data_IF_392343612661
#
_entry.id   IF_392343612661
#
_cell.length_a   1.000
_cell.length_b   1.000
_cell.length_c   1.000
_cell.angle_alpha   90.00
_cell.angle_beta   90.00
_cell.angle_gamma   90.00
#
_symmetry.space_group_name_H-M   'P 1'
#
loop_
_entity.id
_entity.type
_entity.pdbx_description
1 polymer ?
#
# COMPACT_ATOMS: atom_id res chain seq x y z
N UNK A 1 -7.19 21.31 -22.10
CA UNK A 1 -7.22 20.38 -22.69
C UNK A 1 -6.13 18.84 -22.73
N UNK A 2 -7.31 17.60 -22.72
CA UNK A 2 -6.66 17.04 -22.37
C UNK A 2 -7.80 15.82 -21.67
N UNK A 3 -8.74 15.61 -22.80
CA UNK A 3 -9.92 14.40 -22.12
C UNK A 3 -8.84 13.25 -22.24
N UNK A 4 -9.09 12.50 -20.97
CA UNK A 4 -8.22 11.45 -20.75
C UNK A 4 -8.70 10.27 -21.37
N UNK A 5 -8.26 9.43 -22.19
CA UNK A 5 -8.62 8.70 -22.91
C UNK A 5 -9.58 7.00 -22.51
N UNK A 6 -10.51 6.79 -23.60
CA UNK A 6 -11.71 6.10 -23.52
C UNK A 6 -10.66 4.46 -23.56
N UNK A 7 -11.26 3.95 -22.77
CA UNK A 7 -11.26 2.40 -22.86
C UNK A 7 -12.75 1.79 -23.10
N UNK A 8 -12.58 1.17 -24.79
CA UNK A 8 -13.74 0.15 -25.15
C UNK A 8 -13.09 -1.04 -24.84
N UNK A 9 -14.32 -2.07 -24.00
CA UNK A 9 -14.47 -3.57 -24.64
C UNK A 9 -15.87 -3.96 -24.79
N UNK A 10 -16.39 -4.19 -25.95
CA UNK A 10 -17.24 -4.80 -26.24
C UNK A 10 -17.97 -5.37 -25.39
N UNK A 11 -18.91 -4.87 -24.55
CA UNK A 11 -20.03 -5.48 -23.60
C UNK A 11 -20.76 -4.50 -22.83
N UNK A 12 -22.12 -3.91 -22.92
CA UNK A 12 -22.29 -2.66 -22.17
C UNK A 12 -22.63 -2.89 -20.35
N UNK A 13 -20.85 -2.76 -20.08
CA UNK A 13 -21.01 -2.81 -18.07
C UNK A 13 -20.22 -1.86 -18.47
N UNK A 14 -21.10 -0.54 -17.28
CA UNK A 14 -20.71 0.54 -17.23
C UNK A 14 -19.41 0.47 -16.27
N UNK A 15 -18.80 1.69 -17.35
CA UNK A 15 -16.75 1.31 -16.91
C UNK A 15 -16.68 2.33 -15.82
N UNK A 16 -16.58 1.94 -14.87
CA UNK A 16 -15.44 2.36 -13.25
C UNK A 16 -13.90 3.14 -14.33
N UNK A 17 -13.67 3.99 -13.65
CA UNK A 17 -12.19 4.82 -14.00
C UNK A 17 -11.53 4.22 -12.24
N UNK A 18 -10.37 3.89 -12.46
CA UNK A 18 -9.78 3.34 -10.94
C UNK A 18 -9.85 4.93 -9.94
N UNK A 19 -9.87 6.08 -10.10
CA UNK A 19 -10.97 6.77 -9.14
C UNK A 19 -11.80 6.76 -9.04
N UNK A 20 -13.16 6.11 -10.06
CA UNK A 20 -14.16 5.81 -9.23
C UNK A 20 -14.50 4.46 -8.58
N UNK A 21 -13.02 3.70 -8.49
CA UNK A 21 -13.23 2.78 -7.44
C UNK A 21 -12.51 2.97 -6.28
N UNK A 22 -11.46 3.99 -6.25
CA UNK A 22 -11.23 4.24 -5.14
C UNK A 22 -11.74 5.30 -4.03
N UNK A 23 -13.00 6.16 -4.56
CA UNK A 23 -14.27 7.35 -4.07
C UNK A 23 -14.75 6.10 -3.91
N UNK A 24 -15.28 4.68 -4.21
CA UNK A 24 -16.52 4.15 -3.49
C UNK A 24 -15.62 2.96 -2.56
N UNK A 25 -14.44 2.80 -2.26
CA UNK A 25 -13.60 2.50 -1.11
C UNK A 25 -14.00 3.38 -0.05
N UNK A 26 -13.47 4.65 -0.66
CA UNK A 26 -13.56 5.62 0.64
C UNK A 26 -15.23 6.17 0.98
N UNK A 27 -16.12 5.54 0.39
CA UNK A 27 -17.66 5.47 1.24
C UNK A 27 -18.06 4.42 1.44
N UNK A 28 -17.06 3.38 1.82
CA UNK A 28 -17.28 2.49 2.23
C UNK A 28 -18.44 2.72 4.13
N UNK A 29 -17.69 3.94 4.54
CA UNK A 29 -18.04 4.27 5.51
C UNK A 29 -19.18 5.44 4.91
N UNK A 30 -20.22 5.99 5.64
CA UNK A 30 -20.74 7.45 5.79
C UNK A 30 -19.97 8.67 5.81
N UNK A 31 -19.85 9.75 4.52
CA UNK A 31 -18.95 10.53 4.24
C UNK A 31 -20.17 11.76 4.00
N UNK A 32 -19.60 12.98 4.56
CA UNK A 32 -20.18 14.27 3.95
C UNK A 32 -19.57 14.50 3.12
N UNK A 33 -20.37 14.87 2.12
CA UNK A 33 -20.09 15.38 0.44
C UNK A 33 -19.86 16.71 0.38
N UNK A 34 -19.60 17.63 1.53
CA UNK A 34 -18.83 18.68 1.56
C UNK A 34 -17.68 19.05 2.65
N UNK A 35 -17.26 17.84 3.00
CA UNK A 35 -15.85 18.18 3.67
C UNK A 35 -14.96 18.09 2.58
N UNK A 36 -13.97 18.86 3.12
CA UNK A 36 -12.77 18.37 2.18
C UNK A 36 -11.98 16.85 1.96
N UNK A 37 -12.07 16.68 0.88
CA UNK A 37 -11.23 15.21 0.50
C UNK A 37 -10.12 14.97 0.42
N UNK A 38 -9.19 13.71 0.76
CA UNK A 38 -8.11 13.72 0.48
C UNK A 38 -7.45 14.07 -0.68
N UNK A 39 -6.10 14.93 -0.67
CA UNK A 39 -5.42 15.39 -1.54
C UNK A 39 -5.23 14.27 -3.05
N UNK A 40 -4.83 13.29 -2.82
CA UNK A 40 -4.57 12.18 -3.74
C UNK A 40 -5.89 11.91 -4.90
N UNK A 41 -6.79 12.59 -4.56
CA UNK A 41 -7.77 12.64 -5.25
C UNK A 41 -7.47 13.57 -6.61
N UNK A 42 -6.88 14.81 -6.19
CA UNK A 42 -6.86 15.86 -7.30
C UNK A 42 -5.07 15.81 -7.90
N UNK A 43 -4.47 15.48 -6.53
CA UNK A 43 -3.01 15.11 -7.08
C UNK A 43 -2.29 13.92 -8.06
N UNK A 44 -3.06 12.91 -7.29
CA UNK A 44 -2.51 11.52 -7.96
C UNK A 44 -3.37 10.78 -9.18
N UNK A 45 -4.63 10.77 -9.15
CA UNK A 45 -6.15 10.53 -9.78
C UNK A 45 -6.51 11.69 -10.87
N UNK A 46 -6.15 13.10 -10.27
CA UNK A 46 -6.63 14.42 -11.43
C UNK A 46 -7.80 14.09 -11.85
N UNK A 47 -8.59 13.92 -10.80
CA UNK A 47 -10.23 14.49 -10.68
C UNK A 47 -10.29 15.49 -10.12
N UNK A 48 -12.07 16.03 -10.18
CA UNK A 48 -13.04 16.87 -9.78
C UNK A 48 -13.38 16.06 -9.46
N UNK A 49 -13.64 16.18 -7.68
CA UNK A 49 -14.42 14.93 -6.95
C UNK A 49 -16.00 14.88 -6.72
N UNK A 50 -16.43 16.35 -6.73
CA UNK A 50 -17.78 16.75 -7.01
C UNK A 50 -18.14 16.21 -7.84
N UNK A 51 -17.80 16.22 -8.94
CA UNK A 51 -18.00 15.72 -9.90
C UNK A 51 -18.40 14.70 -10.14
N UNK A 52 -17.40 13.53 -10.24
CA UNK A 52 -17.37 11.79 -9.79
C UNK A 52 -18.09 11.84 -8.68
N UNK A 53 -18.78 12.25 -7.26
CA UNK A 53 -19.68 12.37 -6.53
C UNK A 53 -21.07 12.59 -7.25
N UNK A 54 -21.19 13.77 -7.97
CA UNK A 54 -22.58 13.39 -8.48
C UNK A 54 -22.75 12.38 -9.75
N UNK A 55 -21.50 11.97 -10.26
CA UNK A 55 -21.40 10.59 -11.01
C UNK A 55 -22.50 9.31 -10.38
N UNK A 56 -21.74 9.09 -9.38
CA UNK A 56 -21.53 8.12 -8.32
C UNK A 56 -22.86 8.22 -7.82
N UNK A 57 -23.54 9.08 -7.42
CA UNK A 57 -25.23 9.62 -7.23
C UNK A 57 -26.31 9.11 -8.36
N UNK A 58 -26.21 9.84 -9.16
CA UNK A 58 -26.56 9.46 -10.86
C UNK A 58 -26.84 7.78 -11.29
N UNK A 59 -25.60 7.38 -10.70
CA UNK A 59 -25.30 5.72 -11.14
C UNK A 59 -25.89 4.83 -10.29
N UNK A 60 -26.26 5.23 -9.03
CA UNK A 60 -26.64 4.43 -7.59
C UNK A 60 -25.75 3.54 -7.03
N UNK A 61 -24.69 4.29 -7.47
CA UNK A 61 -23.34 3.47 -6.73
C UNK A 61 -23.20 3.92 -5.48
N UNK A 62 -23.78 5.15 -4.73
CA UNK A 62 -23.27 5.26 -3.74
C UNK A 62 -24.55 5.98 -3.79
N UNK A 63 -25.02 6.13 -2.35
CA UNK A 63 -26.71 6.42 -1.81
C UNK A 63 -26.90 7.20 -0.67
N UNK A 64 -27.85 8.36 -0.12
CA UNK A 64 -27.70 8.69 1.17
C UNK A 64 -27.77 7.84 2.65
N UNK A 65 -26.70 8.32 2.83
CA UNK A 65 -26.80 7.38 4.66
C UNK A 65 -27.89 7.48 5.17
N UNK A 66 -28.53 6.08 5.31
CA UNK A 66 -29.97 6.38 6.34
C UNK A 66 -29.62 7.43 7.89
N UNK A 67 -30.58 7.36 8.68
CA UNK A 67 -30.60 8.13 9.54
C UNK A 67 -29.27 7.48 11.24
N UNK A 68 -29.70 6.24 11.17
CA UNK A 68 -28.68 5.93 12.27
C UNK A 68 -26.97 6.05 11.50
N UNK A 69 -26.78 5.81 10.24
CA UNK A 69 -25.32 6.16 9.66
C UNK A 69 -24.88 7.79 9.60
N UNK A 70 -26.11 8.04 9.70
CA UNK A 70 -26.10 9.92 9.95
C UNK A 70 -25.43 9.92 11.20
N UNK A 71 -26.13 10.05 12.10
CA UNK A 71 -26.24 10.27 13.45
C UNK A 71 -24.72 9.70 14.09
N UNK A 72 -24.23 8.36 13.32
CA UNK A 72 -22.86 7.99 13.65
C UNK A 72 -21.69 8.72 12.92
N UNK A 73 -22.10 9.65 12.13
CA UNK A 73 -20.70 10.66 11.22
C UNK A 73 -20.62 11.74 12.76
N UNK A 74 -21.93 11.97 13.67
CA UNK A 74 -21.86 13.09 14.53
C UNK A 74 -21.01 12.59 15.72
N UNK A 75 -19.87 13.90 16.65
CA UNK A 75 -19.52 13.09 17.84
C UNK A 75 -20.34 13.09 18.96
N UNK A 76 -19.41 12.72 19.49
CA UNK A 76 -20.84 12.74 21.28
C UNK A 76 -21.22 13.76 21.86
N UNK A 77 -20.42 15.07 21.37
CA UNK A 77 -21.25 16.26 21.95
C UNK A 77 -21.89 16.81 21.33
N UNK A 78 -22.06 16.67 20.03
CA UNK A 78 -22.88 17.14 18.79
C UNK A 78 -24.41 15.74 19.42
N UNK A 79 -24.12 14.86 19.37
CA UNK A 79 -24.93 13.64 19.88
C UNK A 79 -25.96 14.61 21.21
N UNK A 80 -25.16 14.79 21.93
CA UNK A 80 -25.48 15.43 23.31
C UNK A 80 -26.18 16.61 23.13
N UNK A 81 -26.08 17.22 22.41
CA UNK A 81 -26.62 18.67 21.81
C UNK A 81 -28.19 18.08 21.52
N UNK A 82 -28.16 17.49 20.95
CA UNK A 82 -29.64 17.25 19.94
C UNK A 82 -30.73 16.11 21.54
N UNK A 83 -29.63 14.87 22.24
CA UNK A 83 -30.59 14.56 23.01
C UNK A 83 -31.21 16.14 23.93
N UNK A 84 -30.24 16.83 24.49
CA UNK A 84 -30.95 18.49 25.39
C UNK A 84 -31.75 18.94 24.53
N UNK A 85 -32.15 18.84 23.43
CA UNK A 85 -33.17 19.80 22.74
C UNK A 85 -34.21 18.84 22.67
N UNK A 86 -34.19 17.79 22.36
CA UNK A 86 -35.41 16.52 22.66
C UNK A 86 -35.74 16.26 24.15
N UNK A 87 -34.85 17.08 25.19
CA UNK A 87 -35.11 16.61 26.65
C UNK A 87 -35.07 15.15 26.97
N UNK A 88 -34.15 14.60 26.40
CA UNK A 88 -33.69 12.93 26.77
C UNK A 88 -32.44 12.63 27.30
N UNK A 89 -32.29 11.72 28.26
CA UNK A 89 -31.09 11.38 28.98
C UNK A 89 -29.88 11.41 27.98
N UNK A 90 -28.89 12.50 28.15
CA UNK A 90 -27.62 12.72 27.67
C UNK A 90 -26.14 11.77 27.95
N UNK A 91 -26.82 10.97 29.16
CA UNK A 91 -26.04 9.84 29.70
C UNK A 91 -25.57 8.73 28.74
N UNK A 92 -24.39 8.23 28.48
CA UNK A 92 -23.91 6.37 28.08
C UNK A 92 -23.03 6.93 26.88
N UNK A 93 -22.50 5.71 26.79
CA UNK A 93 -21.88 5.52 25.37
C UNK A 93 -22.29 6.25 23.62
N UNK A 94 -21.93 6.07 22.86
CA UNK A 94 -21.96 6.51 21.50
C UNK A 94 -23.39 6.18 21.02
N UNK A 95 -22.93 5.03 21.11
CA UNK A 95 -24.17 3.73 20.54
C UNK A 95 -25.40 4.12 21.60
N UNK A 96 -25.69 3.93 22.33
CA UNK A 96 -26.74 4.13 23.62
C UNK A 96 -27.66 5.46 22.97
N UNK A 97 -26.81 6.84 22.91
CA UNK A 97 -26.74 7.86 22.53
C UNK A 97 -27.87 7.91 20.94
N UNK A 98 -27.43 6.98 20.57
CA UNK A 98 -27.66 6.99 19.09
C UNK A 98 -29.23 6.27 18.80
N UNK A 99 -28.93 5.56 19.61
CA UNK A 99 -30.46 4.22 19.96
C UNK A 99 -31.45 5.21 20.55
N UNK A 100 -31.21 5.95 20.89
CA UNK A 100 -32.41 6.73 22.24
C UNK A 100 -32.91 7.55 21.15
N UNK A 101 -31.77 8.38 20.20
CA UNK A 101 -32.35 9.40 19.11
C UNK A 101 -33.07 8.96 17.85
N UNK A 102 -32.88 7.85 17.52
CA UNK A 102 -33.39 7.00 16.67
C UNK A 102 -35.20 6.62 17.37
N UNK A 103 -35.86 6.96 18.65
CA UNK A 103 -36.75 6.50 18.84
C UNK A 103 -37.74 8.10 19.20
N UNK A 104 -36.87 9.12 18.32
CA UNK A 104 -37.65 10.52 18.28
C UNK A 104 -38.20 10.79 16.94
N UNK A 105 -39.70 11.17 16.89
CA UNK A 105 -39.86 11.34 16.08
C UNK A 105 -39.36 12.66 14.86
N UNK A 106 -39.03 12.32 13.47
CA UNK A 106 -38.20 13.58 12.63
C UNK A 106 -37.09 13.86 12.90
N UNK A 107 -36.32 12.75 14.02
CA UNK A 107 -34.88 13.41 13.97
C UNK A 107 -34.25 13.64 13.04
N UNK A 108 -35.05 13.19 11.89
CA UNK A 108 -33.78 13.25 10.64
C UNK A 108 -33.62 15.26 10.05
N UNK A 109 -34.61 15.66 10.97
CA UNK A 109 -34.37 17.64 10.73
C UNK A 109 -32.84 18.09 11.59
N UNK A 110 -32.79 16.96 12.50
CA UNK A 110 -31.08 17.31 12.83
C UNK A 110 -29.75 16.85 12.52
N UNK A 111 -29.78 16.32 10.82
CA UNK A 111 -28.80 15.86 10.51
C UNK A 111 -28.69 16.40 9.12
N UNK A 112 -27.41 16.63 8.65
CA UNK A 112 -27.31 17.16 7.04
C UNK A 112 -27.26 15.85 6.38
N UNK A 113 -28.37 16.33 5.37
CA UNK A 113 -28.72 15.16 4.39
C UNK A 113 -27.61 15.35 3.21
N UNK A 114 -26.83 15.17 3.81
CA UNK A 114 -25.25 15.76 2.59
C UNK A 114 -24.56 14.25 3.00
N UNK A 115 -24.73 13.51 3.70
CA UNK A 115 -24.01 12.44 4.24
C UNK A 115 -24.50 11.26 3.13
N UNK A 116 -23.34 10.27 2.47
CA UNK A 116 -23.74 9.72 1.81
C UNK A 116 -22.80 8.26 1.83
N UNK A 117 -23.29 7.00 1.32
CA UNK A 117 -22.56 5.69 1.48
C UNK A 117 -22.78 4.94 0.98
N UNK A 118 -21.84 3.83 0.00
CA UNK A 118 -21.75 2.78 -0.93
C UNK A 118 -23.25 1.98 -0.83
N UNK A 119 -23.46 1.99 -1.96
CA UNK A 119 -24.43 1.22 -2.05
C UNK A 119 -24.70 -0.56 -2.04
N UNK A 120 -25.33 -1.23 -2.73
CA UNK A 120 -24.71 -2.57 -2.98
C UNK A 120 -24.53 -2.63 -4.35
N UNK A 121 -24.88 -1.92 -5.49
CA UNK A 121 -24.14 -2.28 -6.55
C UNK A 121 -22.86 -1.27 -6.30
N UNK A 122 -22.55 -0.17 -5.37
CA UNK A 122 -21.12 0.55 -5.39
C UNK A 122 -20.45 -0.76 -4.93
N UNK A 123 -20.94 -1.50 -3.78
CA UNK A 123 -20.10 -2.71 -3.08
C UNK A 123 -19.69 -4.02 -3.97
N UNK A 124 -20.69 -4.21 -4.52
CA UNK A 124 -20.18 -5.22 -6.12
C UNK A 124 -19.23 -4.90 -7.21
N UNK A 125 -19.56 -3.34 -7.18
CA UNK A 125 -18.38 -2.79 -8.67
C UNK A 125 -17.14 -2.91 -7.56
N UNK A 126 -16.90 -2.40 -6.33
CA UNK A 126 -15.69 -2.53 -5.68
C UNK A 126 -15.20 -3.65 -5.56
N UNK A 127 -16.10 -4.51 -4.95
CA UNK A 127 -15.54 -5.87 -5.20
C UNK A 127 -14.51 -6.57 -6.32
N UNK A 128 -15.73 -6.31 -7.30
CA UNK A 128 -14.75 -7.23 -8.66
C UNK A 128 -13.89 -6.41 -9.43
N UNK A 129 -13.31 -4.70 -8.62
CA UNK A 129 -12.50 -4.06 -8.89
C UNK A 129 -11.15 -3.78 -8.11
N UNK A 130 -11.48 -4.77 -6.77
CA UNK A 130 -10.63 -4.80 -5.37
C UNK A 130 -8.71 -4.27 -5.48
N UNK A 131 -8.18 -4.62 -6.45
CA UNK A 131 -7.15 -4.84 -6.96
C UNK A 131 -6.47 -3.50 -7.08
N UNK A 132 -7.66 -2.22 -7.47
CA UNK A 132 -7.34 -0.81 -7.47
C UNK A 132 -7.05 -0.19 -6.01
N UNK A 133 -7.72 -0.92 -5.35
CA UNK A 133 -7.81 -0.77 -3.59
C UNK A 133 -6.13 -1.07 -3.38
N UNK A 134 -5.92 -1.76 -3.52
CA UNK A 134 -4.75 -2.72 -3.01
C UNK A 134 -3.43 -2.19 -3.30
N UNK A 135 -3.10 -1.67 -5.33
CA UNK A 135 -2.65 -0.66 -6.03
C UNK A 135 -2.56 1.01 -5.03
N UNK A 136 -4.07 1.21 -5.08
CA UNK A 136 -3.86 2.94 -3.71
C UNK A 136 -3.14 2.80 -2.79
N UNK A 137 -3.58 1.25 -1.85
CA UNK A 137 -2.74 1.06 -0.56
C UNK A 137 -0.93 1.41 -0.56
N UNK A 138 -0.35 0.13 -2.19
CA UNK A 138 0.91 -0.21 -2.31
C UNK A 138 1.03 -0.01 -3.75
N UNK A 139 1.92 1.17 -4.45
CA UNK A 139 1.65 1.20 -5.48
C UNK A 139 3.14 1.18 -6.13
N UNK A 140 4.26 1.27 -5.47
CA UNK A 140 5.67 0.57 -5.69
C UNK A 140 5.99 1.22 -6.84
N UNK A 141 5.83 2.66 -7.36
CA UNK A 141 5.83 3.67 -7.99
C UNK A 141 5.51 3.04 -9.25
N UNK A 142 4.76 2.30 -9.49
CA UNK A 142 3.44 2.43 -10.78
C UNK A 142 2.42 3.61 -10.80
N UNK A 143 2.48 4.02 -11.83
CA UNK A 143 1.26 5.09 -12.12
C UNK A 143 0.49 5.03 -12.13
N UNK A 144 -1.34 5.36 -12.19
CA UNK A 144 -2.36 4.72 -11.89
C UNK A 144 -2.98 4.16 -13.38
N UNK A 145 -2.33 4.83 -14.37
CA UNK A 145 -2.70 4.47 -15.92
C UNK A 145 -1.91 3.27 -16.12
N UNK A 146 -0.28 3.28 -15.91
CA UNK A 146 0.58 1.83 -16.46
C UNK A 146 0.11 0.82 -15.52
N UNK A 147 -0.49 0.53 -14.52
CA UNK A 147 -1.57 0.12 -12.95
C UNK A 147 -2.43 -0.69 -14.09
N UNK A 148 -3.64 0.25 -14.27
CA UNK A 148 -4.70 0.00 -15.62
C UNK A 148 -4.25 -1.16 -16.49
N UNK A 149 -3.20 -0.57 -17.31
CA UNK A 149 -2.82 -1.36 -18.59
C UNK A 149 -2.46 -2.61 -18.55
N UNK A 150 -1.83 -2.71 -17.21
CA UNK A 150 -1.02 -4.22 -17.09
C UNK A 150 -2.23 -4.91 -16.76
N UNK A 151 -2.68 -4.62 -15.50
CA UNK A 151 -4.28 -5.11 -14.88
C UNK A 151 -5.02 -5.81 -15.90
N UNK A 152 -5.16 -4.83 -16.76
CA UNK A 152 -6.17 -5.79 -18.82
C UNK A 152 -5.48 -6.56 -18.42
N UNK A 153 -3.99 -6.54 -18.79
CA UNK A 153 -3.26 -7.72 -19.41
C UNK A 153 -2.90 -8.83 -18.59
N UNK A 154 -2.53 -8.82 -17.76
CA UNK A 154 -2.24 -9.53 -16.80
C UNK A 154 -3.16 -10.04 -15.73
N UNK A 155 -4.31 -9.58 -15.21
CA UNK A 155 -5.27 -10.22 -14.68
C UNK A 155 -5.70 -9.45 -12.89
N UNK A 156 -4.53 -9.94 -12.79
CA UNK A 156 -4.60 -9.50 -11.03
C UNK A 156 -3.49 -8.16 -10.53
N UNK A 157 -3.97 -7.71 -9.29
CA UNK A 157 -2.64 -7.25 -8.88
C UNK A 157 -0.96 -7.70 -8.42
N UNK A 158 -1.36 -9.06 -8.13
CA UNK A 158 -0.30 -10.04 -8.03
C UNK A 158 0.70 -9.65 -9.22
N UNK A 159 0.27 -10.54 -10.38
CA UNK A 159 0.90 -10.74 -11.78
C UNK A 159 1.39 -9.43 -11.74
N UNK A 160 0.41 -8.20 -12.06
CA UNK A 160 0.91 -7.25 -12.47
C UNK A 160 2.38 -6.59 -11.71
N UNK A 161 2.53 -6.98 -10.27
CA UNK A 161 3.57 -6.49 -9.65
C UNK A 161 4.56 -7.23 -10.30
N UNK A 162 4.62 -8.63 -10.28
CA UNK A 162 5.93 -9.78 -10.19
C UNK A 162 6.16 -9.61 -11.17
N UNK A 163 4.89 -9.01 -12.53
CA UNK A 163 6.10 -9.20 -13.88
C UNK A 163 6.71 -7.43 -13.71
N UNK A 164 6.37 -6.50 -13.05
CA UNK A 164 7.23 -5.11 -12.98
C UNK A 164 8.31 -5.17 -12.23
N UNK A 165 8.64 -5.85 -11.19
CA UNK A 165 9.69 -6.44 -10.54
C UNK A 165 10.65 -6.79 -11.30
N UNK A 166 10.29 -7.72 -12.21
CA UNK A 166 11.42 -8.80 -12.88
C UNK A 166 11.57 -7.91 -14.22
N UNK A 167 11.23 -7.04 -14.61
CA UNK A 167 10.88 -5.94 -15.97
C UNK A 167 12.23 -4.87 -15.36
N UNK A 168 12.00 -4.24 -13.88
CA UNK A 168 12.73 -3.15 -13.22
C UNK A 168 13.85 -3.62 -12.80
N UNK A 169 14.00 -5.01 -12.42
CA UNK A 169 15.08 -5.80 -12.45
C UNK A 169 16.34 -5.81 -13.33
N UNK A 170 15.46 -6.05 -14.46
CA UNK A 170 16.25 -5.88 -15.77
C UNK A 170 16.85 -4.66 -16.38
N UNK A 171 16.11 -3.72 -16.26
CA UNK A 171 15.83 -2.47 -17.06
C UNK A 171 16.70 -2.04 -15.23
N UNK A 172 16.83 -2.03 -14.77
CA UNK A 172 17.67 -1.27 -13.91
C UNK A 172 19.25 -1.96 -13.60
N UNK A 173 19.53 -3.02 -13.95
CA UNK A 173 20.48 -3.60 -14.52
C UNK A 173 20.88 -3.52 -15.57
N UNK A 174 20.67 -3.03 -16.64
CA UNK A 174 20.79 -3.22 -17.34
C UNK A 174 21.73 -1.70 -17.90
N UNK A 175 20.95 -0.07 -17.20
CA UNK A 175 21.55 0.63 -17.34
C UNK A 175 22.14 1.14 -16.09
N UNK A 176 22.74 0.14 -15.32
CA UNK A 176 23.27 0.29 -14.36
C UNK A 176 23.37 1.20 -13.09
N UNK A 177 21.56 1.20 -12.76
CA UNK A 177 20.94 2.48 -11.67
C UNK A 177 20.69 1.09 -10.49
N UNK A 178 21.69 0.57 -9.49
CA UNK A 178 21.92 0.03 -8.66
C UNK A 178 20.94 0.33 -7.22
N UNK A 179 21.09 1.79 -6.83
CA UNK A 179 19.91 2.21 -5.91
C UNK A 179 18.87 1.51 -6.50
N UNK A 180 17.91 2.03 -7.29
CA UNK A 180 17.20 1.74 -7.97
C UNK A 180 16.61 -0.03 -8.00
N UNK A 181 17.85 -0.45 -8.43
CA UNK A 181 17.64 -2.09 -8.45
C UNK A 181 17.61 -2.36 -6.90
N UNK A 182 18.50 -1.78 -6.04
CA UNK A 182 18.35 -2.45 -4.39
C UNK A 182 16.91 -1.88 -3.93
N UNK A 183 16.58 -0.71 -5.01
CA UNK A 183 15.10 -0.13 -4.37
C UNK A 183 13.93 -1.33 -4.38
N UNK A 184 13.96 -1.92 -5.79
CA UNK A 184 13.02 -2.89 -6.33
C UNK A 184 13.30 -4.24 -5.99
N UNK A 185 14.23 -4.78 -5.51
CA UNK A 185 14.64 -5.70 -4.50
C UNK A 185 13.76 -5.26 -2.86
N UNK A 186 13.94 -4.40 -2.28
CA UNK A 186 12.94 -3.48 -1.23
C UNK A 186 11.61 -4.09 -1.42
N UNK A 187 10.77 -3.64 -2.74
CA UNK A 187 9.46 -3.25 -2.77
C UNK A 187 9.17 -4.84 -3.37
N UNK A 188 9.68 -5.64 -3.25
CA UNK A 188 9.53 -7.08 -3.63
C UNK A 188 9.28 -7.69 -2.57
N UNK A 189 10.51 -7.54 -1.29
CA UNK A 189 10.33 -8.03 0.26
C UNK A 189 8.89 -7.08 0.94
N UNK A 190 8.96 -6.16 0.47
CA UNK A 190 7.05 -5.76 0.94
C UNK A 190 6.39 -5.47 0.32
N UNK A 191 6.64 -6.49 -0.76
CA UNK A 191 5.44 -6.66 -1.60
C UNK A 191 4.69 -8.46 -0.95
N UNK A 192 5.96 -9.02 -0.78
CA UNK A 192 5.56 -10.61 -0.14
C UNK A 192 5.30 -10.31 1.46
N UNK A 193 5.50 -9.55 2.17
CA UNK A 193 5.26 -8.97 3.75
C UNK A 193 3.48 -9.22 3.44
N UNK A 194 3.17 -8.12 2.28
CA UNK A 194 1.30 -8.02 2.49
C UNK A 194 0.73 -9.06 1.90
N UNK A 195 1.42 -10.37 1.26
CA UNK A 195 1.12 -11.81 0.85
C UNK A 195 1.57 -12.61 2.22
N UNK A 196 1.78 -12.59 2.85
CA UNK A 196 2.09 -13.26 4.46
C UNK A 196 3.27 -14.39 3.90
N UNK A 197 3.77 -13.98 2.98
CA UNK A 197 5.00 -14.64 2.09
C UNK A 197 6.56 -14.64 3.04
N UNK A 198 6.64 -14.98 4.19
CA UNK A 198 7.56 -14.70 5.05
C UNK A 198 8.72 -15.08 4.44
N UNK A 199 9.03 -15.92 4.01
CA UNK A 199 10.18 -16.98 3.30
C UNK A 199 10.82 -15.96 2.24
N UNK A 200 9.83 -15.73 1.21
CA UNK A 200 10.27 -15.15 0.28
C UNK A 200 10.53 -13.37 0.42
N UNK A 201 10.05 -12.56 1.62
CA UNK A 201 10.57 -11.62 1.99
C UNK A 201 11.54 -11.50 2.56
N UNK A 202 12.00 -12.62 3.41
CA UNK A 202 13.24 -13.36 3.72
C UNK A 202 14.54 -13.21 3.08
N UNK A 203 13.96 -14.00 1.29
CA UNK A 203 14.82 -13.64 1.04
C UNK A 203 15.30 -12.21 0.09
N UNK A 204 14.36 -11.76 -0.50
CA UNK A 204 14.39 -9.78 -0.90
C UNK A 204 15.41 -9.31 0.05
N UNK A 205 15.13 -9.24 1.78
CA UNK A 205 15.71 -8.63 2.34
C UNK A 205 17.20 -9.31 2.50
N UNK A 206 17.50 -10.67 2.20
CA UNK A 206 18.77 -10.99 1.99
C UNK A 206 19.63 -10.06 0.92
N UNK A 207 18.75 -10.38 -0.49
CA UNK A 207 19.11 -9.48 -1.44
C UNK A 207 19.69 -8.05 -1.52
N UNK A 208 18.52 -7.40 -0.86
CA UNK A 208 18.65 -5.99 -0.39
C UNK A 208 20.08 -5.92 0.27
N UNK A 209 20.67 -6.53 1.65
CA UNK A 209 21.00 -6.58 2.07
C UNK A 209 23.02 -6.87 1.38
N UNK A 210 22.70 -7.57 0.85
CA UNK A 210 23.71 -7.72 -0.27
C UNK A 210 24.00 -7.52 -1.49
N UNK A 211 23.22 -5.94 -1.59
CA UNK A 211 23.01 -4.76 -2.82
C UNK A 211 24.18 -3.96 -2.00
N UNK A 212 23.24 -3.92 -0.80
CA UNK A 212 24.02 -3.17 0.87
C UNK A 212 25.61 -3.50 1.03
N UNK A 213 26.07 -4.50 0.78
CA UNK A 213 27.21 -4.78 1.13
C UNK A 213 28.01 -5.02 -0.14
N UNK A 214 28.02 -4.38 -1.32
CA UNK A 214 28.34 -4.75 -2.82
C UNK A 214 29.38 -3.13 -2.72
N UNK A 215 28.59 -2.04 -2.15
CA UNK A 215 29.16 -0.68 -2.57
C UNK A 215 28.22 -0.01 -3.63
N UNK A 216 27.24 -1.18 -3.93
CA UNK A 216 26.57 0.00 -5.52
C UNK A 216 25.04 0.18 -4.73
N UNK A 217 25.15 1.66 -4.65
CA UNK A 217 23.81 2.39 -4.70
C UNK A 217 23.61 3.41 -5.46
N UNK A 218 22.92 4.24 -5.42
CA UNK A 218 22.85 5.76 -6.41
C UNK A 218 23.79 6.04 -6.86
N UNK A 219 24.82 5.98 -6.07
CA UNK A 219 26.07 6.48 -6.44
C UNK A 219 27.21 4.90 -5.97
N UNK A 220 28.17 4.16 -6.69
CA UNK A 220 29.03 3.45 -6.63
C UNK A 220 30.21 4.30 -5.76
N UNK A 221 29.95 3.59 -4.30
CA UNK A 221 31.01 3.61 -2.73
C UNK A 221 32.25 2.90 -3.29
N UNK A 222 33.23 3.69 -3.43
CA UNK A 222 34.58 2.45 -4.04
C UNK A 222 35.47 1.83 -2.47
N UNK A 223 34.86 2.64 -1.68
CA UNK A 223 35.56 2.31 -0.12
C UNK A 223 34.47 1.42 0.34
N UNK A 224 35.28 0.12 1.07
CA UNK A 224 34.84 -0.67 1.86
C UNK A 224 34.35 0.39 3.00
N UNK A 225 34.76 1.55 3.60
CA UNK A 225 34.71 1.51 4.87
C UNK A 225 33.44 2.86 4.81
N UNK A 226 33.13 3.07 3.54
CA UNK A 226 31.62 4.15 3.13
C UNK A 226 30.80 2.75 3.52
N UNK A 227 30.43 1.75 3.46
CA UNK A 227 29.04 0.66 3.16
C UNK A 227 28.35 1.37 4.05
N UNK A 228 26.88 1.59 4.17
CA UNK A 228 26.08 2.07 4.63
C UNK A 228 24.95 0.66 4.78
N UNK A 229 24.93 0.19 6.36
CA UNK A 229 24.13 -0.65 6.22
C UNK A 229 22.89 -0.06 7.04
N UNK A 230 21.48 -0.57 6.19
CA UNK A 230 20.24 0.16 6.79
C UNK A 230 19.74 -0.74 8.38
N UNK A 231 19.78 -0.32 9.22
CA UNK A 231 19.79 -0.81 10.65
C UNK A 231 18.26 -1.68 10.52
N UNK A 232 17.45 -0.78 9.93
CA UNK A 232 16.07 -2.16 10.31
C UNK A 232 15.97 -3.58 9.05
N UNK A 233 16.70 -3.33 8.16
CA UNK A 233 17.09 -4.58 7.73
C UNK A 233 18.25 -5.41 8.50
N UNK A 234 19.27 -5.16 9.80
CA UNK A 234 19.68 -5.89 10.13
C UNK A 234 18.63 -6.48 10.89
N UNK A 235 17.90 -5.40 12.03
CA UNK A 235 16.99 -5.93 12.76
C UNK A 235 16.01 -6.96 12.24
N UNK A 236 15.83 -6.72 10.80
CA UNK A 236 14.98 -7.66 10.87
C UNK A 236 15.19 -9.27 10.61
N UNK A 237 16.41 -9.70 10.73
CA UNK A 237 17.17 -11.10 10.31
C UNK A 237 17.18 -11.67 11.68
N UNK A 238 17.46 -10.92 12.73
CA UNK A 238 17.30 -11.33 14.10
C UNK A 238 15.76 -11.42 14.74
N UNK A 239 15.12 -10.94 13.63
CA UNK A 239 13.82 -11.26 14.38
C UNK A 239 12.88 -12.21 13.73
N UNK A 240 13.45 -12.53 12.99
CA UNK A 240 12.63 -13.05 11.66
C UNK A 240 13.03 -14.63 11.09
N UNK A 241 14.22 -14.67 12.01
CA UNK A 241 14.96 -16.26 12.11
C UNK A 241 14.21 -17.23 11.25
N UNK A 242 13.47 -17.69 11.64
CA UNK A 242 12.96 -19.06 11.60
C UNK A 242 12.63 -18.94 10.07
N UNK A 243 12.10 -17.96 9.10
CA UNK A 243 12.21 -17.91 8.08
C UNK A 243 13.72 -17.86 7.20
N UNK A 244 14.34 -17.86 8.16
CA UNK A 244 16.34 -17.94 7.19
C UNK A 244 16.14 -19.60 7.30
N UNK A 245 16.48 -19.81 5.61
CA UNK A 245 17.40 -21.07 5.09
C UNK A 245 18.39 -20.74 4.38
N UNK A 246 19.75 -21.31 4.49
CA UNK A 246 20.63 -21.46 3.90
C UNK A 246 20.88 -21.32 2.79
N UNK A 247 20.24 -22.13 1.98
CA UNK A 247 20.10 -22.06 0.67
C UNK A 247 19.23 -20.45 0.10
N UNK A 248 19.18 -19.63 0.41
CA UNK A 248 18.61 -18.68 0.29
C UNK A 248 19.90 -18.13 -0.11
N UNK A 249 20.84 -17.89 0.67
CA UNK A 249 22.32 -17.14 -0.17
C UNK A 249 22.75 -17.75 -1.09
N UNK A 250 22.71 -19.17 -1.57
CA UNK A 250 22.96 -19.28 -2.80
C UNK A 250 22.10 -18.99 -3.87
N UNK A 251 20.87 -18.43 -3.52
CA UNK A 251 20.23 -18.07 -4.79
C UNK A 251 20.46 -16.73 -4.83
N UNK A 252 20.53 -15.94 -3.96
CA UNK A 252 20.79 -14.10 -3.26
C UNK A 252 22.31 -13.98 -4.76
N UNK A 253 23.48 -14.92 -4.37
CA UNK A 253 24.73 -14.57 -4.60
C UNK A 253 24.38 -15.12 -6.40
N UNK A 254 23.78 -16.05 -6.91
CA UNK A 254 23.30 -16.42 -8.23
C UNK A 254 22.42 -15.47 -9.17
N UNK A 255 21.27 -14.92 -8.32
CA UNK A 255 20.22 -13.84 -9.19
C UNK A 255 20.53 -12.76 -9.14
N UNK A 256 20.92 -12.30 -7.83
CA UNK A 256 21.81 -10.82 -7.69
C UNK A 256 22.85 -10.40 -8.84
N UNK A 257 22.12 -9.31 -9.51
CA UNK A 257 23.27 -8.98 -10.68
C UNK A 257 24.10 -8.23 -10.58
N UNK A 258 24.31 -7.21 -9.17
CA UNK A 258 25.57 -6.44 -9.29
C UNK A 258 27.10 -6.68 -9.25
N UNK A 259 27.89 -5.95 -9.66
CA UNK A 259 28.90 -6.47 -10.53
C UNK A 259 29.82 -6.81 -10.01
N UNK A 260 30.15 -6.42 -8.84
CA UNK A 260 30.85 -6.62 -7.79
C UNK A 260 30.55 -6.59 -6.48
N UNK A 261 31.42 -7.40 -5.75
CA UNK A 261 31.49 -7.23 -4.21
C UNK A 261 32.43 -7.63 -2.60
N UNK A 262 32.05 -6.01 -2.26
CA UNK A 262 33.37 -6.61 -1.21
C UNK A 262 33.79 -7.99 -0.47
N UNK A 263 32.86 -9.11 0.09
CA UNK A 263 32.89 -10.13 0.65
C UNK A 263 32.55 -11.26 0.10
N UNK A 264 33.46 -12.44 0.19
CA UNK A 264 33.33 -13.98 -0.36
C UNK A 264 32.00 -14.71 -0.08
N UNK A 265 31.60 -15.68 -0.68
CA UNK A 265 30.69 -16.71 -0.67
C UNK A 265 30.50 -16.59 1.05
N UNK A 266 31.51 -17.26 1.61
CA UNK A 266 31.83 -17.84 2.77
C UNK A 266 31.96 -17.00 3.56
N UNK A 267 32.36 -15.56 3.88
CA UNK A 267 32.62 -14.38 4.27
C UNK A 267 30.85 -13.49 4.46
N UNK A 268 30.03 -13.70 3.56
CA UNK A 268 28.72 -13.14 3.55
C UNK A 268 27.66 -14.20 4.03
N UNK A 269 27.94 -15.37 4.26
CA UNK A 269 27.55 -16.34 4.33
C UNK A 269 27.40 -16.33 6.19
N UNK A 270 28.91 -16.03 6.59
CA UNK A 270 29.33 -16.31 8.14
C UNK A 270 28.35 -14.74 8.62
N UNK A 271 28.54 -13.84 7.84
CA UNK A 271 28.11 -12.44 8.61
C UNK A 271 26.37 -12.45 8.15
N UNK A 272 25.81 -13.26 7.29
CA UNK A 272 24.18 -13.70 7.82
C UNK A 272 24.17 -14.26 8.93
N UNK A 273 25.12 -15.47 9.25
CA UNK A 273 24.47 -16.43 10.50
C UNK A 273 24.89 -15.68 11.76
N UNK A 274 26.18 -14.63 11.44
CA UNK A 274 26.31 -13.70 13.10
C UNK A 274 24.86 -12.96 13.11
N UNK A 275 24.43 -12.18 12.23
CA UNK A 275 23.05 -11.36 12.13
C UNK A 275 21.80 -11.74 12.36
N UNK A 276 21.12 -13.40 12.68
CA UNK A 276 20.10 -14.20 12.75
C UNK A 276 20.46 -14.15 14.03
N UNK A 277 21.33 -13.98 15.04
CA UNK A 277 21.69 -13.93 16.01
C UNK A 277 22.19 -12.17 17.02
N UNK A 278 22.21 -11.50 16.07
CA UNK A 278 22.76 -10.19 16.16
C UNK A 278 21.74 -8.90 15.58
N UNK A 279 21.26 -8.03 16.49
CA UNK A 279 20.51 -7.50 16.03
C UNK A 279 21.30 -6.17 16.04
N UNK A 280 22.57 -5.89 15.90
CA UNK A 280 23.37 -4.67 15.27
C UNK A 280 24.68 -5.26 14.59
N UNK A 281 25.46 -4.71 13.87
CA UNK A 281 26.94 -5.33 13.71
C UNK A 281 27.74 -3.58 13.85
N UNK A 282 28.81 -3.57 14.03
CA UNK A 282 29.45 -2.09 14.16
C UNK A 282 30.49 -2.60 12.78
N UNK A 283 30.83 -1.49 11.61
CA UNK A 283 31.39 -1.76 11.04
C UNK A 283 32.76 -2.47 10.58
N UNK A 284 33.46 -1.69 11.95
CA UNK A 284 34.89 -2.42 12.26
C UNK A 284 35.26 -4.04 12.39
N UNK A 285 33.74 -4.50 12.15
CA UNK A 285 33.42 -5.73 13.03
C UNK A 285 33.19 -6.63 11.40
N UNK A 286 32.98 -5.99 10.29
CA UNK A 286 32.95 -6.07 8.78
C UNK A 286 34.01 -6.44 8.16
N UNK A 287 34.98 -6.25 8.65
CA UNK A 287 36.20 -6.56 8.13
C UNK A 287 36.55 -8.03 8.25
N UNK A 288 36.21 -8.88 9.06
CA UNK A 288 36.51 -9.79 9.87
C UNK A 288 35.77 -11.05 9.11
N UNK A 289 34.80 -10.65 8.51
CA UNK A 289 34.03 -11.30 7.27
C UNK A 289 34.53 -11.02 5.54
N UNK A 290 35.12 -10.11 5.61
CA UNK A 290 35.49 -9.93 4.14
C UNK A 290 36.20 -11.20 3.26
N UNK A 291 36.81 -11.90 4.13
CA UNK A 291 37.93 -13.03 2.85
C UNK A 291 37.98 -14.23 3.51
N UNK A 292 36.83 -14.72 4.14
CA UNK A 292 36.60 -15.91 5.34
C UNK A 292 36.65 -17.09 3.92
N UNK A 293 38.08 -17.81 3.83
CA UNK A 293 38.21 -18.98 2.81
C UNK A 293 36.72 -20.13 2.77
#
# INVERSE_FOLDING_TARGET
MGFFNFFKSKENKKKYLVSDIILLWYFEKARNINEQFPMYFTTKYQIDVKAEIKKLILTKAIELANTKQQLNMLNVSELKKICKTENIPTTGKKAILIDKLLTIPNINEYINNTAYIISNLGKETLENNYDFVKYHKNSFELSPTDFANKLQKLGTYEQVYINEFYNNEDRYANKENWGLYRNNKLYQAQFYHLQDDYEKEMLYYIEVFYCDMSGYCNNYRESFHELMLAPGIIKYFSSNKLYFKKSMIDKCIIDCKVPKHYFSKNGFSALMSYLLDNEKIEHKYLSEYRKIK
#
